data_IF_620751111908
#
_entry.id   IF_620751111908
#
_cell.length_a   1.000
_cell.length_b   1.000
_cell.length_c   1.000
_cell.angle_alpha   90.00
_cell.angle_beta   90.00
_cell.angle_gamma   90.00
#
_symmetry.space_group_name_H-M   'P 1'
#
loop_
_entity.id
_entity.type
_entity.pdbx_description
1 polymer ?
#
# COMPACT_ATOMS: atom_id res chain seq x y z
N UNK A 1 0.55 -2.66 13.93
CA UNK A 1 0.50 -1.44 13.26
C UNK A 1 1.62 -1.93 11.90
N UNK A 2 1.05 -1.26 10.77
CA UNK A 2 2.03 -2.07 9.33
C UNK A 2 3.14 -0.43 9.16
N UNK A 3 4.34 -0.71 9.09
CA UNK A 3 5.13 0.87 8.90
C UNK A 3 6.39 -0.04 7.89
N UNK A 4 7.12 0.29 6.91
CA UNK A 4 7.78 0.04 5.93
C UNK A 4 9.34 0.85 6.55
N UNK A 5 9.43 1.85 6.18
CA UNK A 5 10.39 2.69 6.14
C UNK A 5 10.92 3.37 7.65
N UNK A 6 11.22 2.24 8.42
CA UNK A 6 11.37 2.32 10.16
C UNK A 6 12.41 3.15 10.67
N UNK A 7 13.56 3.46 9.67
CA UNK A 7 14.95 4.30 9.79
C UNK A 7 14.66 6.14 10.75
N UNK A 8 15.57 5.94 11.31
CA UNK A 8 15.28 7.47 12.25
C UNK A 8 13.92 7.27 13.25
N UNK A 9 12.66 6.30 12.79
CA UNK A 9 11.67 6.65 14.01
C UNK A 9 11.19 6.23 15.58
N UNK A 10 13.07 5.85 15.66
CA UNK A 10 13.20 5.46 17.43
C UNK A 10 12.87 3.71 17.79
N UNK A 11 12.79 3.58 18.46
CA UNK A 11 11.86 2.13 18.98
C UNK A 11 10.91 2.17 19.12
N UNK A 12 10.12 0.44 18.04
CA UNK A 12 8.85 0.47 18.06
C UNK A 12 7.57 1.44 18.02
N UNK A 13 7.75 2.10 16.14
CA UNK A 13 6.60 3.05 16.11
C UNK A 13 5.37 2.87 16.42
N UNK A 14 4.56 1.20 16.15
CA UNK A 14 3.09 0.69 16.26
C UNK A 14 3.25 1.08 18.15
N UNK A 15 4.31 1.25 19.33
CA UNK A 15 4.17 1.32 20.32
C UNK A 15 3.98 2.67 20.94
N UNK A 16 4.65 3.62 19.95
CA UNK A 16 4.77 4.95 19.96
C UNK A 16 3.74 5.45 20.13
N UNK A 17 2.39 5.25 18.70
CA UNK A 17 1.58 5.65 18.22
C UNK A 17 0.67 4.91 19.53
N UNK A 18 0.52 4.03 19.74
CA UNK A 18 -0.15 3.59 20.96
C UNK A 18 -0.78 4.33 22.53
N UNK A 19 0.90 4.50 22.54
CA UNK A 19 1.10 5.67 23.86
C UNK A 19 0.29 7.26 23.36
N UNK A 20 1.23 7.70 22.57
CA UNK A 20 0.49 8.80 21.36
C UNK A 20 -0.97 8.93 21.73
N UNK A 21 -1.31 8.29 21.21
CA UNK A 21 -3.27 8.00 21.04
C UNK A 21 -4.10 7.81 22.38
N UNK A 22 -2.81 7.76 23.60
CA UNK A 22 -3.67 7.62 24.90
C UNK A 22 -4.53 6.33 25.03
N UNK A 23 -3.91 5.32 24.37
CA UNK A 23 -4.20 3.81 24.75
C UNK A 23 -3.62 3.59 25.82
N UNK A 24 -4.40 2.53 26.67
CA UNK A 24 -3.51 1.93 28.67
C UNK A 24 -2.17 1.67 28.22
N UNK A 25 -1.19 1.65 29.13
CA UNK A 25 0.12 1.14 28.77
C UNK A 25 0.39 -0.62 28.76
N UNK A 26 -0.59 -1.12 29.13
CA UNK A 26 -0.97 -2.63 29.32
C UNK A 26 -1.14 -3.05 28.04
N UNK A 27 -1.32 -2.35 26.95
CA UNK A 27 -1.92 -2.86 25.50
C UNK A 27 -0.84 -2.80 24.69
N UNK A 28 -0.68 -4.46 24.53
CA UNK A 28 0.52 -4.99 22.89
C UNK A 28 0.42 -4.31 22.27
N UNK A 29 1.11 -3.88 21.78
CA UNK A 29 1.86 -3.48 19.85
C UNK A 29 2.54 -4.16 19.73
N UNK A 30 2.69 -4.83 18.04
CA UNK A 30 3.82 -5.00 17.16
C UNK A 30 3.88 -3.80 16.01
N UNK A 31 5.18 -3.78 15.24
CA UNK A 31 5.05 -3.32 14.22
C UNK A 31 5.51 -5.03 13.17
N UNK A 32 4.79 -4.63 12.19
CA UNK A 32 4.96 -5.38 11.05
C UNK A 32 5.51 -4.83 9.23
N UNK A 33 6.25 -5.21 9.55
CA UNK A 33 6.44 -4.42 7.75
C UNK A 33 6.86 -5.87 6.74
N UNK A 34 6.06 -5.54 5.72
CA UNK A 34 5.73 -6.47 4.59
C UNK A 34 5.02 -5.80 3.62
N UNK A 35 6.55 -4.46 3.85
CA UNK A 35 6.11 -3.89 2.08
C UNK A 35 4.86 -2.98 2.22
N UNK A 36 4.71 -2.66 0.94
CA UNK A 36 3.38 -2.22 0.59
C UNK A 36 1.76 -2.95 0.99
N UNK A 37 2.50 -4.08 1.47
CA UNK A 37 1.30 -5.12 2.43
C UNK A 37 0.87 -4.98 3.93
N UNK A 38 1.82 -4.05 4.09
CA UNK A 38 1.95 -4.31 5.83
C UNK A 38 0.70 -3.87 6.44
N UNK A 39 0.00 -2.94 6.04
CA UNK A 39 -0.78 -2.13 6.67
C UNK A 39 -2.15 -3.75 7.08
N UNK A 40 -2.36 -4.01 5.30
CA UNK A 40 -3.34 -5.20 4.86
C UNK A 40 -3.17 -6.33 6.07
N UNK A 41 -1.52 -6.53 6.38
CA UNK A 41 -0.72 -7.82 6.87
C UNK A 41 -1.24 -7.63 8.74
N UNK A 42 -0.75 -6.60 9.07
CA UNK A 42 -1.50 -6.00 9.92
C UNK A 42 -3.01 -6.28 10.45
N UNK A 43 -3.92 -5.99 9.69
CA UNK A 43 -5.17 -6.19 9.68
C UNK A 43 -5.22 -7.76 9.80
N UNK A 44 -4.68 -8.86 8.65
CA UNK A 44 -4.82 -9.98 8.94
C UNK A 44 -4.01 -10.42 10.20
N UNK A 45 -2.84 -9.84 10.87
CA UNK A 45 -2.60 -11.07 12.07
C UNK A 45 -3.64 -10.04 12.91
N UNK A 46 -4.37 -9.36 13.52
CA UNK A 46 -5.19 -8.27 14.40
C UNK A 46 -6.50 -10.05 14.18
N UNK A 47 -6.69 -9.95 12.89
CA UNK A 47 -8.13 -10.71 12.42
C UNK A 47 -8.28 -12.43 13.15
N UNK A 48 -6.34 -12.71 12.88
CA UNK A 48 -6.17 -14.26 13.64
C UNK A 48 -6.02 -14.17 15.22
N UNK A 49 -5.54 -13.17 15.52
CA UNK A 49 -5.33 -13.07 17.07
C UNK A 49 -7.04 -13.05 17.91
N UNK A 50 -7.79 -12.53 17.28
CA UNK A 50 -9.72 -12.49 17.33
C UNK A 50 -9.84 -13.86 16.71
N UNK A 51 -9.03 -14.11 16.11
CA UNK A 51 -10.57 -15.58 15.61
C UNK A 51 -9.90 -16.48 16.73
N UNK A 52 -8.51 -16.68 17.24
CA UNK A 52 -7.91 -17.66 18.27
C UNK A 52 -8.09 -17.51 19.60
N UNK A 53 -9.38 -16.35 20.00
CA UNK A 53 -9.74 -15.41 21.47
C UNK A 53 -8.54 -15.15 22.21
N UNK A 54 -7.46 -14.67 21.73
CA UNK A 54 -6.21 -13.98 22.60
C UNK A 54 -6.34 -12.55 22.69
N UNK A 55 -7.46 -11.98 21.95
CA UNK A 55 -7.61 -10.81 22.59
C UNK A 55 -9.78 -10.73 21.39
N UNK A 56 -10.27 -9.57 22.24
CA UNK A 56 -11.42 -9.16 22.01
C UNK A 56 -11.52 -8.02 21.04
N UNK A 57 -10.64 -7.66 21.37
CA UNK A 57 -10.67 -6.06 20.81
C UNK A 57 -9.17 -5.92 20.46
N UNK A 58 -8.84 -5.55 18.57
CA UNK A 58 -7.56 -4.93 18.37
C UNK A 58 -7.12 -3.89 17.31
N UNK A 59 -6.71 -2.97 17.46
CA UNK A 59 -6.42 -1.73 16.58
C UNK A 59 -5.76 -2.90 15.65
N UNK A 60 -5.80 -1.88 14.44
CA UNK A 60 -4.75 -2.57 12.98
C UNK A 60 -4.84 -2.00 12.19
N UNK A 61 -4.18 -1.70 10.79
CA UNK A 61 -3.81 -0.88 10.29
C UNK A 61 -2.09 -0.73 9.70
N UNK A 62 -2.08 0.93 8.87
CA UNK A 62 -0.47 0.73 8.75
C UNK A 62 -0.43 2.35 8.45
N UNK A 63 0.88 3.19 8.64
CA UNK A 63 1.16 4.32 8.49
C UNK A 63 2.56 4.48 7.42
N UNK A 64 2.73 5.41 7.24
CA UNK A 64 4.26 6.02 6.70
C UNK A 64 4.12 7.25 6.60
N UNK A 65 5.61 7.82 6.62
CA UNK A 65 5.65 8.96 6.04
C UNK A 65 7.15 8.89 5.00
N UNK A 66 6.68 8.40 3.88
CA UNK A 66 7.78 8.72 2.69
C UNK A 66 8.66 10.21 2.73
N UNK A 67 8.50 11.38 2.91
CA UNK A 67 8.72 12.65 2.87
C UNK A 67 9.46 12.60 4.25
N UNK A 68 9.87 12.27 4.74
CA UNK A 68 10.78 12.12 6.29
C UNK A 68 11.86 11.06 6.35
N UNK A 69 11.73 9.97 5.19
CA UNK A 69 12.52 8.85 5.38
C UNK A 69 14.36 9.83 5.10
N UNK A 70 15.14 9.14 6.02
CA UNK A 70 16.80 10.02 6.20
C UNK A 70 17.41 9.57 5.12
N UNK A 71 18.52 10.19 4.52
CA UNK A 71 19.56 9.42 4.10
C UNK A 71 20.50 8.65 4.85
N UNK A 72 21.26 7.73 4.39
CA UNK A 72 21.95 6.85 5.21
C UNK A 72 23.45 7.19 4.60
N UNK A 73 24.44 6.99 5.18
CA UNK A 73 25.86 6.51 4.88
C UNK A 73 25.98 5.18 5.62
N UNK A 74 25.77 3.74 5.52
CA UNK A 74 26.40 2.70 5.75
C UNK A 74 27.77 2.53 6.04
N UNK A 75 28.36 2.91 5.69
CA UNK A 75 29.87 2.78 6.29
C UNK A 75 30.48 3.35 7.12
N UNK A 76 30.03 4.50 7.33
CA UNK A 76 30.30 5.35 8.71
C UNK A 76 30.63 4.85 9.98
N UNK A 77 29.84 3.54 10.42
CA UNK A 77 29.59 2.88 11.85
C UNK A 77 31.31 2.88 11.93
N UNK A 78 32.07 2.06 11.63
CA UNK A 78 33.35 1.58 11.54
C UNK A 78 34.30 2.45 10.31
N UNK A 79 33.91 2.22 9.18
CA UNK A 79 35.79 2.27 8.62
C UNK A 79 35.97 3.74 8.98
N UNK A 80 37.23 3.53 9.39
CA UNK A 80 38.69 4.76 9.97
C UNK A 80 38.99 5.54 8.89
N UNK A 81 38.31 5.32 7.23
CA UNK A 81 39.37 5.48 6.02
C UNK A 81 38.52 6.97 5.65
N UNK A 82 37.44 7.27 5.78
CA UNK A 82 36.47 8.23 5.20
C UNK A 82 36.52 9.24 6.73
N UNK A 83 37.36 9.79 6.83
CA UNK A 83 37.26 10.92 7.56
C UNK A 83 37.14 12.45 7.12
N UNK A 84 37.69 12.36 5.57
CA UNK A 84 37.64 13.26 4.60
C UNK A 84 36.79 12.88 3.30
N UNK A 85 36.52 11.31 3.36
CA UNK A 85 35.58 10.88 2.14
C UNK A 85 34.59 11.24 2.71
N UNK A 86 33.04 11.93 1.98
CA UNK A 86 32.18 11.43 2.17
C UNK A 86 31.68 10.91 1.79
N UNK A 87 31.99 9.10 1.50
CA UNK A 87 30.93 8.37 0.77
C UNK A 87 29.27 8.34 0.98
N UNK A 88 28.98 7.76 -0.66
CA UNK A 88 28.18 7.89 -1.18
C UNK A 88 26.53 8.12 -0.23
N UNK A 89 25.91 8.85 -0.42
CA UNK A 89 24.94 8.72 0.69
C UNK A 89 23.31 7.97 0.02
N UNK A 90 23.10 7.03 0.92
CA UNK A 90 21.93 5.94 0.11
C UNK A 90 20.66 6.74 0.40
N UNK A 91 19.81 6.80 -0.06
CA UNK A 91 17.95 7.46 -0.55
C UNK A 91 17.51 6.46 0.17
N UNK A 92 17.31 6.43 1.42
CA UNK A 92 16.14 5.46 2.52
C UNK A 92 15.46 5.36 2.07
N UNK A 93 14.85 6.37 1.21
CA UNK A 93 13.05 5.56 0.78
C UNK A 93 13.38 4.58 -0.48
N UNK A 94 14.48 4.96 -1.21
CA UNK A 94 14.52 3.84 -2.29
C UNK A 94 15.18 2.96 -2.29
N UNK A 95 16.06 3.22 -1.14
CA UNK A 95 16.79 1.98 -0.45
C UNK A 95 16.22 1.02 0.14
N UNK A 96 15.33 1.15 1.33
CA UNK A 96 14.16 0.25 1.87
C UNK A 96 13.18 -0.54 1.62
N UNK A 97 12.54 0.66 0.57
CA UNK A 97 10.71 0.53 0.21
C UNK A 97 10.41 0.79 -1.55
N UNK A 98 11.76 0.79 -2.13
CA UNK A 98 11.64 1.00 -4.14
C UNK A 98 12.63 0.20 -4.61
N UNK A 99 13.18 -0.30 -4.14
CA UNK A 99 14.53 -0.93 -4.57
C UNK A 99 14.56 -2.76 -4.47
N UNK A 100 14.50 -3.48 -5.33
CA UNK A 100 15.09 -4.69 -4.91
C UNK A 100 16.08 -4.76 -4.70
N UNK A 101 16.37 -5.81 -3.64
CA UNK A 101 17.93 -6.34 -2.87
C UNK A 101 18.57 -7.38 -3.31
N UNK A 102 17.74 -8.13 -3.89
CA UNK A 102 18.39 -8.97 -4.96
C UNK A 102 18.55 -9.43 -6.64
N UNK A 103 17.72 -8.35 -6.91
CA UNK A 103 18.08 -7.99 -8.68
C UNK A 103 19.01 -6.89 -8.89
N UNK A 104 18.67 -5.93 -7.86
CA UNK A 104 19.21 -4.49 -8.21
C UNK A 104 18.88 -4.02 -9.35
N UNK A 105 17.38 -3.37 -8.56
CA UNK A 105 16.76 -2.73 -9.74
C UNK A 105 15.21 -2.42 -9.10
N UNK A 106 14.69 -0.93 -9.61
CA UNK A 106 14.16 -0.24 -9.11
C UNK A 106 12.60 -0.74 -9.09
N UNK A 107 11.93 -0.75 -8.12
CA UNK A 107 10.15 -1.72 -8.77
C UNK A 107 9.62 -1.55 -9.55
N UNK A 108 9.78 0.29 -10.36
CA UNK A 108 9.22 0.50 -11.64
C UNK A 108 9.91 -0.20 -12.71
N UNK A 109 11.15 -0.52 -12.68
CA UNK A 109 11.77 -1.31 -13.83
C UNK A 109 10.97 -2.42 -13.98
N UNK A 110 10.72 -3.13 -12.52
CA UNK A 110 10.07 -4.43 -12.70
C UNK A 110 8.42 -4.65 -13.38
N UNK A 111 8.15 -3.21 -13.05
CA UNK A 111 6.67 -2.75 -13.52
C UNK A 111 6.71 -2.63 -15.04
N UNK A 112 7.85 -1.93 -15.91
CA UNK A 112 7.69 -1.79 -17.21
C UNK A 112 7.96 -3.61 -17.42
N UNK A 113 8.97 -3.87 -17.12
CA UNK A 113 9.22 -5.48 -17.41
C UNK A 113 7.71 -6.23 -17.75
N UNK A 114 7.08 -6.34 -16.57
CA UNK A 114 5.42 -6.67 -16.80
C UNK A 114 4.72 -6.59 -18.00
N UNK A 115 5.00 -4.77 -17.94
CA UNK A 115 3.96 -3.95 -18.95
C UNK A 115 4.23 -4.86 -20.39
N UNK A 116 5.82 -4.74 -20.98
CA UNK A 116 6.06 -5.56 -22.58
C UNK A 116 5.59 -6.76 -22.03
N UNK A 117 6.14 -7.36 -21.26
CA UNK A 117 5.71 -8.80 -21.57
C UNK A 117 4.47 -9.51 -21.66
N UNK A 118 3.49 -8.63 -20.72
CA UNK A 118 2.07 -8.95 -20.57
C UNK A 118 1.40 -8.02 -21.80
N UNK A 119 1.97 -7.59 -23.16
CA UNK A 119 1.70 -6.77 -24.38
C UNK A 119 0.44 -5.57 -24.13
N UNK A 120 1.31 -4.83 -22.88
CA UNK A 120 -0.05 -4.08 -22.21
C UNK A 120 0.53 -2.58 -22.68
N UNK A 121 -0.27 -1.59 -23.57
CA UNK A 121 0.04 -0.64 -24.42
C UNK A 121 0.16 0.81 -23.26
N UNK A 122 1.16 1.74 -23.92
CA UNK A 122 0.71 3.06 -23.17
C UNK A 122 -0.59 3.53 -23.15
N UNK A 123 -1.01 3.49 -23.92
CA UNK A 123 -2.78 4.03 -23.58
C UNK A 123 -3.86 3.15 -22.65
N UNK A 124 -3.31 1.87 -22.95
CA UNK A 124 -3.92 1.14 -21.61
C UNK A 124 -3.47 1.37 -19.96
N UNK A 125 -2.36 2.28 -19.90
CA UNK A 125 -1.87 2.47 -18.73
C UNK A 125 -2.52 3.92 -18.18
N UNK A 126 -2.48 4.53 -19.13
CA UNK A 126 -2.92 6.14 -19.06
C UNK A 126 -4.14 6.23 -19.10
N UNK A 127 -4.50 4.85 -19.78
CA UNK A 127 -6.37 4.78 -19.65
C UNK A 127 -6.86 4.31 -17.91
N UNK A 128 -6.20 3.67 -17.49
CA UNK A 128 -6.73 3.39 -15.99
C UNK A 128 -6.19 4.44 -15.35
N UNK A 129 -4.91 5.56 -15.17
CA UNK A 129 -4.64 6.60 -14.46
C UNK A 129 -5.75 7.65 -14.71
N UNK A 130 -6.38 7.55 -15.64
CA UNK A 130 -7.56 8.55 -16.13
C UNK A 130 -8.68 8.08 -15.32
N UNK A 131 -8.77 6.74 -15.70
CA UNK A 131 -10.22 6.48 -14.77
C UNK A 131 -9.76 6.23 -13.20
N UNK A 132 -8.80 6.56 -12.83
CA UNK A 132 -8.17 6.07 -11.28
C UNK A 132 -8.58 7.68 -11.08
N UNK A 133 -7.63 8.77 -11.40
CA UNK A 133 -8.25 10.57 -11.37
C UNK A 133 -9.69 10.85 -11.18
N UNK A 134 -10.67 9.92 -12.37
CA UNK A 134 -12.27 10.62 -12.31
C UNK A 134 -12.67 9.95 -11.45
N UNK A 135 -12.45 8.36 -10.85
CA UNK A 135 -13.36 7.72 -9.89
C UNK A 135 -12.77 8.88 -8.84
N UNK A 136 -11.59 9.19 -8.38
CA UNK A 136 -11.11 9.68 -7.02
C UNK A 136 -11.92 11.37 -6.73
N UNK A 137 -11.38 11.95 -8.22
CA UNK A 137 -12.52 13.20 -8.49
C UNK A 137 -14.02 13.10 -7.92
N UNK A 138 -15.08 12.29 -8.60
CA UNK A 138 -16.02 12.16 -8.35
C UNK A 138 -16.28 11.68 -6.70
N UNK A 139 -15.77 10.83 -6.15
CA UNK A 139 -15.91 10.31 -5.12
C UNK A 139 -15.73 11.64 -4.28
N UNK A 140 -14.41 12.49 -4.23
CA UNK A 140 -14.25 13.90 -3.64
C UNK A 140 -15.90 14.64 -3.60
N UNK A 141 -16.21 14.92 -4.54
CA UNK A 141 -17.34 15.46 -5.57
C UNK A 141 -18.88 15.53 -4.39
N UNK A 142 -18.71 13.94 -4.29
CA UNK A 142 -19.62 13.30 -3.55
C UNK A 142 -19.32 12.68 -2.43
N UNK A 143 -18.73 13.51 -1.62
CA UNK A 143 -18.45 13.29 -0.12
C UNK A 143 -18.36 12.42 0.21
N UNK A 144 -17.92 11.12 -0.50
CA UNK A 144 -17.61 9.76 -0.60
C UNK A 144 -16.59 8.85 0.45
N UNK A 145 -15.93 10.33 0.58
CA UNK A 145 -14.77 9.86 1.47
C UNK A 145 -14.62 10.25 3.31
N UNK A 146 -15.74 9.47 3.98
CA UNK A 146 -16.18 9.61 5.15
C UNK A 146 -15.44 9.08 6.76
N UNK A 147 -13.96 8.36 5.91
CA UNK A 147 -13.19 7.91 6.60
C UNK A 147 -12.24 8.79 6.86
N UNK A 148 -11.85 9.62 6.32
CA UNK A 148 -10.99 10.84 6.39
C UNK A 148 -10.95 11.55 7.55
N UNK A 149 -9.85 11.42 8.49
CA UNK A 149 -9.57 12.30 10.25
C UNK A 149 -9.07 13.18 9.32
N UNK A 150 -9.21 14.43 10.08
CA UNK A 150 -8.41 15.84 10.03
C UNK A 150 -7.38 15.61 10.62
N UNK A 151 -6.16 15.92 9.95
CA UNK A 151 -4.67 16.26 10.90
C UNK A 151 -4.66 17.79 10.87
N UNK A 152 -4.29 17.61 12.05
CA UNK A 152 -3.84 19.37 12.33
C UNK A 152 -4.88 20.46 12.31
N UNK A 153 -5.96 19.79 11.98
CA UNK A 153 -6.74 21.11 11.21
C UNK A 153 -7.20 21.57 10.29
N UNK A 154 -5.63 21.04 9.28
CA UNK A 154 -5.51 21.88 8.32
C UNK A 154 -5.84 20.96 6.68
N UNK A 155 -5.15 19.52 7.37
CA UNK A 155 -5.08 18.22 6.18
C UNK A 155 -6.64 17.62 5.99
N UNK A 156 -8.04 18.48 5.25
CA UNK A 156 -9.16 17.14 5.28
C UNK A 156 -9.12 16.46 3.78
N UNK A 157 -8.49 16.96 2.79
CA UNK A 157 -8.35 16.03 1.42
C UNK A 157 -7.16 15.83 0.82
N UNK A 158 -7.61 14.86 0.39
CA UNK A 158 -5.98 14.01 -0.22
C UNK A 158 -5.60 15.04 -1.74
N UNK A 159 -4.51 15.51 -0.99
CA UNK A 159 -3.94 16.64 -2.25
C UNK A 159 -3.48 16.06 -3.77
N UNK A 160 -3.46 14.66 -3.66
CA UNK A 160 -3.15 14.26 -4.94
C UNK A 160 -4.32 14.20 -5.86
N UNK A 161 -5.45 14.02 -5.48
CA UNK A 161 -6.78 14.27 -6.51
C UNK A 161 -6.82 15.44 -7.00
N UNK A 162 -6.30 16.83 -5.89
CA UNK A 162 -6.17 18.52 -7.10
C UNK A 162 -5.22 18.00 -7.84
N UNK A 163 -4.69 17.02 -8.08
CA UNK A 163 -3.53 16.46 -9.74
C UNK A 163 -4.61 16.13 -11.18
N UNK A 164 -6.18 15.98 -11.05
CA UNK A 164 -6.63 15.82 -11.92
C UNK A 164 -6.14 16.42 -13.12
N UNK A 165 -5.57 17.34 -13.22
CA UNK A 165 -5.26 18.40 -14.49
C UNK A 165 -4.41 17.70 -15.23
N UNK A 166 -3.81 16.75 -14.46
CA UNK A 166 -2.55 16.34 -15.26
C UNK A 166 -3.18 15.08 -16.65
N UNK A 167 -4.35 14.47 -16.11
CA UNK A 167 -5.05 13.33 -17.21
C UNK A 167 -4.58 13.79 -18.36
N UNK A 168 -4.92 15.25 -18.91
CA UNK A 168 -5.34 15.68 -20.53
C UNK A 168 -3.41 15.61 -20.83
N UNK A 169 -2.69 15.55 -19.83
CA UNK A 169 -1.11 15.24 -20.09
C UNK A 169 -0.49 13.86 -20.14
N UNK A 170 -0.98 13.02 -20.00
CA UNK A 170 -0.53 11.68 -19.49
C UNK A 170 -0.25 11.30 -20.56
N UNK A 171 -0.46 11.44 -21.93
CA UNK A 171 -0.15 11.12 -22.98
C UNK A 171 1.38 11.66 -23.85
N UNK A 172 1.64 12.67 -22.94
CA UNK A 172 2.97 13.21 -23.50
C UNK A 172 3.97 13.14 -22.35
N UNK A 173 3.76 12.51 -21.35
CA UNK A 173 4.57 12.58 -20.27
C UNK A 173 5.62 11.89 -20.60
N UNK A 174 7.01 11.65 -20.17
CA UNK A 174 8.05 11.22 -20.24
C UNK A 174 8.07 9.71 -19.32
N UNK A 175 8.73 8.93 -20.27
CA UNK A 175 9.12 7.47 -19.32
C UNK A 175 9.90 7.56 -17.87
N UNK A 176 9.74 7.34 -17.01
CA UNK A 176 10.19 7.42 -15.34
C UNK A 176 11.26 6.32 -15.31
N UNK A 177 11.27 5.09 -16.03
CA UNK A 177 12.37 4.08 -15.31
C UNK A 177 12.95 3.42 -16.47
N UNK A 178 12.84 3.70 -17.99
CA UNK A 178 14.16 3.46 -18.87
C UNK A 178 13.14 4.11 -20.43
N UNK A 179 14.06 4.55 -21.19
CA UNK A 179 14.14 5.18 -22.31
C UNK A 179 12.95 5.09 -22.85
N UNK A 180 12.79 3.87 -23.30
CA UNK A 180 11.51 3.46 -24.32
C UNK A 180 10.62 2.74 -23.43
N UNK A 181 10.68 3.24 -22.33
CA UNK A 181 9.16 2.79 -21.13
C UNK A 181 7.95 3.16 -21.67
N UNK A 182 7.29 2.51 -20.72
CA UNK A 182 6.27 2.68 -20.25
C UNK A 182 5.17 3.36 -19.56
N UNK A 183 5.64 3.20 -18.51
CA UNK A 183 5.85 3.60 -16.91
C UNK A 183 6.34 5.12 -16.86
N UNK A 184 5.00 6.02 -16.09
CA UNK A 184 5.31 7.54 -16.58
C UNK A 184 5.23 7.87 -15.18
N UNK A 185 5.09 8.92 -14.71
CA UNK A 185 4.88 9.80 -13.27
C UNK A 185 3.37 9.88 -13.57
N UNK A 186 2.50 9.62 -14.43
CA UNK A 186 1.39 10.10 -14.32
C UNK A 186 0.31 8.63 -14.04
N UNK A 187 1.14 7.54 -14.59
CA UNK A 187 0.46 5.96 -14.59
C UNK A 187 1.36 5.02 -13.52
N UNK A 188 1.81 5.77 -12.66
CA UNK A 188 2.76 5.23 -11.65
C UNK A 188 1.82 5.81 -9.88
N UNK A 189 1.68 5.28 -8.85
CA UNK A 189 1.72 6.09 -7.50
C UNK A 189 2.33 7.08 -7.25
N UNK A 190 2.46 7.72 -6.52
CA UNK A 190 3.10 8.46 -6.14
C UNK A 190 3.63 8.46 -4.74
N UNK A 191 4.66 9.34 -4.35
CA UNK A 191 5.07 9.04 -2.88
C UNK A 191 4.37 9.95 -2.09
N UNK A 192 3.97 9.32 -1.33
CA UNK A 192 3.12 9.68 -0.04
C UNK A 192 2.91 9.78 1.32
N UNK A 193 2.29 10.51 1.86
CA UNK A 193 2.36 10.13 3.65
C UNK A 193 0.86 9.94 4.17
N UNK A 194 0.66 9.64 5.27
CA UNK A 194 -0.53 8.94 5.63
C UNK A 194 -0.68 7.87 6.80
N UNK A 195 -1.88 7.71 7.31
CA UNK A 195 -2.02 6.53 8.55
C UNK A 195 -3.75 6.21 7.95
N UNK A 196 -3.71 5.10 8.14
CA UNK A 196 -5.07 4.37 7.92
C UNK A 196 -4.70 2.98 9.10
N UNK A 197 -6.14 2.89 9.89
CA UNK A 197 -6.41 1.94 10.96
C UNK A 197 -8.07 1.93 10.77
N UNK A 198 -8.17 0.40 11.45
CA UNK A 198 -9.67 0.04 11.71
C UNK A 198 -9.46 -0.73 13.04
N UNK A 199 -10.88 -0.51 14.01
CA UNK A 199 -11.12 -1.46 15.13
C UNK A 199 -11.78 -2.94 14.56
N UNK A 200 -10.50 -4.13 14.80
CA UNK A 200 -11.20 -5.48 14.95
C UNK A 200 -11.38 -5.37 16.23
N UNK A 201 -13.36 -6.30 16.42
CA UNK A 201 -13.82 -6.70 17.61
C UNK A 201 -13.88 -8.40 17.43
N UNK A 202 -14.53 -9.18 18.24
CA UNK A 202 -15.06 -10.25 18.71
C UNK A 202 -16.16 -10.41 18.72
N UNK A 203 -17.19 -11.62 18.00
CA UNK A 203 -18.43 -11.34 18.00
C UNK A 203 -19.18 -11.17 19.39
N UNK A 204 -18.56 -11.55 20.30
CA UNK A 204 -18.72 -11.97 21.78
C UNK A 204 -18.42 -10.39 22.40
N UNK A 205 -17.23 -9.54 21.88
CA UNK A 205 -17.15 -8.28 22.44
C UNK A 205 -18.13 -7.49 21.72
N UNK A 206 -18.75 -7.25 20.19
CA UNK A 206 -19.75 -6.53 19.69
C UNK A 206 -20.81 -6.94 20.24
N UNK A 207 -21.37 -7.91 20.98
CA UNK A 207 -22.85 -7.59 21.58
C UNK A 207 -22.18 -7.93 23.03
N UNK A 208 -21.39 -7.81 23.71
CA UNK A 208 -21.62 -7.16 25.12
C UNK A 208 -20.99 -5.78 25.57
N UNK A 209 -20.91 -5.07 24.02
CA UNK A 209 -20.26 -3.58 24.11
C UNK A 209 -21.42 -3.09 23.49
N UNK A 210 -22.37 -3.74 22.44
CA UNK A 210 -23.37 -2.89 21.79
C UNK A 210 -22.81 -1.93 20.50
N UNK A 211 -21.89 -2.75 20.65
CA UNK A 211 -21.27 -2.71 18.90
C UNK A 211 -21.95 -2.62 17.83
N UNK A 212 -21.71 -1.45 16.72
CA UNK A 212 -22.41 -2.09 15.43
C UNK A 212 -21.29 -1.89 14.42
N UNK A 213 -20.68 -3.44 13.87
CA UNK A 213 -20.05 -3.93 13.17
C UNK A 213 -20.24 -3.01 11.59
N UNK A 214 -19.03 -2.71 10.34
CA UNK A 214 -19.17 -2.03 9.47
C UNK A 214 -19.13 -3.10 8.44
N UNK A 215 -18.39 -4.55 8.87
CA UNK A 215 -18.60 -5.24 8.07
C UNK A 215 -17.52 -6.57 8.97
N UNK A 216 -17.74 -7.92 8.03
CA UNK A 216 -17.23 -9.20 8.73
C UNK A 216 -15.82 -9.57 7.67
N UNK A 217 -14.80 -9.72 8.29
CA UNK A 217 -13.17 -10.79 7.38
C UNK A 217 -14.15 -12.05 7.40
N UNK A 218 -14.25 -12.10 6.01
CA UNK A 218 -14.60 -13.78 5.58
C UNK A 218 -13.34 -14.60 5.28
N UNK A 219 -11.95 -14.37 4.81
CA UNK A 219 -11.37 -14.66 4.49
C UNK A 219 -9.69 -13.62 4.23
N UNK A 220 -8.31 -14.11 4.21
CA UNK A 220 -7.59 -13.20 3.73
C UNK A 220 -6.17 -14.46 3.51
N UNK A 221 -5.53 -13.93 2.65
CA UNK A 221 -4.58 -14.59 1.91
C UNK A 221 -3.42 -13.72 1.61
N UNK A 222 -2.25 -14.34 1.50
CA UNK A 222 -0.97 -13.77 1.03
C UNK A 222 -0.35 -15.00 0.12
N UNK A 223 0.19 -14.20 -0.77
CA UNK A 223 0.52 -15.17 -2.03
C UNK A 223 2.29 -14.54 -2.41
N UNK A 224 3.04 -15.54 -2.44
CA UNK A 224 4.33 -14.74 -3.27
C UNK A 224 4.78 -15.58 -4.55
N UNK A 225 5.36 -14.73 -5.41
CA UNK A 225 6.05 -14.84 -6.62
C UNK A 225 7.39 -14.94 -6.92
N UNK A 226 7.82 -15.07 -7.59
CA UNK A 226 8.97 -14.27 -8.09
C UNK A 226 9.51 -13.03 -8.12
N UNK A 227 10.31 -12.22 -7.43
CA UNK A 227 10.62 -10.88 -7.30
C UNK A 227 10.09 -9.73 -8.22
N UNK A 228 10.58 -10.62 -9.58
CA UNK A 228 10.56 -9.67 -10.55
C UNK A 228 9.38 -9.84 -11.40
N UNK A 229 8.89 -10.62 -10.77
CA UNK A 229 7.09 -10.91 -10.92
C UNK A 229 6.09 -10.31 -10.18
N UNK A 230 6.59 -9.42 -9.00
CA UNK A 230 5.44 -8.83 -7.81
C UNK A 230 4.54 -8.21 -8.48
N UNK A 231 4.48 -7.37 -9.46
CA UNK A 231 3.16 -7.02 -9.84
C UNK A 231 2.25 -7.97 -9.81
N UNK A 232 2.17 -9.27 -10.40
CA UNK A 232 1.29 -10.18 -10.65
C UNK A 232 0.51 -11.14 -9.79
N UNK A 233 1.08 -10.72 -8.05
CA UNK A 233 0.84 -11.20 -6.45
C UNK A 233 -0.62 -11.56 -6.59
N UNK A 234 -1.54 -10.17 -6.89
CA UNK A 234 -2.37 -9.72 -6.42
C UNK A 234 -3.32 -11.32 -7.49
N UNK A 235 -3.28 -11.52 -8.70
CA UNK A 235 -3.83 -12.98 -9.47
C UNK A 235 -3.44 -13.99 -8.67
N UNK A 236 -2.74 -14.29 -7.88
CA UNK A 236 -2.66 -15.27 -6.99
C UNK A 236 -3.20 -15.39 -5.63
N UNK A 237 -3.34 -14.48 -4.67
CA UNK A 237 -4.02 -14.07 -3.37
C UNK A 237 -5.57 -13.66 -3.61
N UNK A 238 -6.06 -13.13 -4.48
CA UNK A 238 -7.08 -13.02 -4.70
C UNK A 238 -7.93 -14.09 -5.19
N UNK A 239 -7.74 -15.24 -5.45
CA UNK A 239 -8.32 -16.40 -5.93
C UNK A 239 -8.00 -17.60 -4.71
N UNK A 240 -7.17 -16.90 -3.96
CA UNK A 240 -6.58 -18.00 -2.99
C UNK A 240 -7.62 -17.45 -1.55
N UNK A 241 -7.88 -15.88 -1.34
CA UNK A 241 -8.89 -15.22 -0.53
C UNK A 241 -9.98 -16.56 -0.55
N UNK A 242 -10.93 -16.16 -2.13
CA UNK A 242 -12.14 -16.33 -2.23
C UNK A 242 -12.03 -18.26 -1.93
N UNK A 243 -11.22 -18.75 -1.94
CA UNK A 243 -10.95 -20.32 -2.18
C UNK A 243 -11.49 -20.76 -0.63
N UNK A 244 -10.66 -19.86 0.13
CA UNK A 244 -10.30 -19.80 1.87
C UNK A 244 -11.75 -19.63 2.13
N UNK A 245 -12.92 -18.19 1.43
CA UNK A 245 -13.92 -18.09 1.68
C UNK A 245 -15.60 -18.97 0.93
N UNK A 246 -14.70 -20.04 0.42
CA UNK A 246 -15.74 -20.49 -0.28
C UNK A 246 -16.59 -19.72 -1.36
N UNK A 247 -15.95 -18.89 -1.86
CA UNK A 247 -16.64 -17.70 -2.94
C UNK A 247 -16.12 -17.93 -4.28
N UNK A 248 -16.71 -16.91 -5.41
CA UNK A 248 -16.21 -16.84 -6.39
C UNK A 248 -15.93 -15.30 -6.94
N UNK A 249 -15.34 -15.62 -7.95
CA UNK A 249 -15.17 -14.14 -8.49
C UNK A 249 -16.30 -12.94 -8.89
N UNK A 250 -17.45 -13.82 -9.36
CA UNK A 250 -18.80 -13.06 -9.49
C UNK A 250 -19.60 -12.79 -8.29
N UNK A 251 -19.35 -13.23 -7.04
CA UNK A 251 -19.62 -13.19 -5.85
C UNK A 251 -19.59 -11.65 -5.05
N UNK A 252 -18.10 -11.20 -5.89
CA UNK A 252 -17.59 -10.12 -5.47
C UNK A 252 -18.01 -8.97 -5.75
N UNK A 253 -18.53 -8.06 -5.15
CA UNK A 253 -19.39 -6.42 -5.29
C UNK A 253 -18.40 -5.55 -5.99
N UNK A 254 -17.09 -5.39 -5.30
CA UNK A 254 -15.81 -4.55 -5.63
C UNK A 254 -14.73 -5.08 -5.25
N UNK A 255 -13.95 -4.67 -5.94
CA UNK A 255 -12.50 -5.17 -6.05
C UNK A 255 -11.81 -3.73 -5.58
N UNK A 256 -11.06 -3.98 -4.52
CA UNK A 256 -10.12 -2.45 -4.08
C UNK A 256 -8.54 -3.15 -4.43
N UNK A 257 -7.93 -3.11 -5.75
CA UNK A 257 -6.49 -3.23 -5.89
C UNK A 257 -5.80 -2.07 -6.17
N UNK A 258 -4.58 -1.58 -5.38
CA UNK A 258 -3.66 -1.23 -4.85
C UNK A 258 -3.08 -0.83 -6.51
N UNK A 259 -2.94 0.44 -6.74
CA UNK A 259 -2.89 0.89 -8.13
C UNK A 259 -0.93 1.68 -8.04
N UNK A 260 -0.49 0.66 -7.82
CA UNK A 260 1.13 0.59 -7.45
C UNK A 260 1.67 0.97 -8.58
N UNK A 261 1.26 0.38 -9.97
CA UNK A 261 1.63 1.15 -11.69
C UNK A 261 0.45 0.73 -11.95
N UNK A 262 -0.12 1.06 -12.53
CA UNK A 262 -1.20 1.04 -13.77
C UNK A 262 -1.11 -0.33 -14.29
N UNK A 263 0.16 -0.90 -14.25
CA UNK A 263 0.16 -2.11 -15.31
C UNK A 263 -0.48 -3.39 -14.52
N UNK A 264 -0.28 -3.35 -13.13
CA UNK A 264 -1.12 -3.89 -11.89
C UNK A 264 -2.47 -4.51 -12.32
N UNK A 265 -3.09 -3.43 -12.48
CA UNK A 265 -4.73 -3.33 -12.52
C UNK A 265 -4.90 -3.88 -13.79
N UNK A 266 -3.92 -3.16 -15.14
CA UNK A 266 -4.55 -3.90 -16.36
C UNK A 266 -4.19 -5.38 -16.34
N UNK A 267 -3.24 -5.81 -15.93
CA UNK A 267 -2.78 -7.32 -15.63
C UNK A 267 -3.85 -8.41 -14.86
N UNK A 268 -3.99 -7.68 -13.79
CA UNK A 268 -4.91 -8.23 -12.62
C UNK A 268 -6.51 -8.51 -13.34
N UNK A 269 -6.51 -7.22 -13.87
CA UNK A 269 -8.25 -7.24 -14.80
C UNK A 269 -8.04 -8.09 -16.10
N UNK A 270 -7.07 -8.47 -16.86
CA UNK A 270 -6.88 -9.18 -18.11
C UNK A 270 -6.95 -10.80 -17.16
N UNK A 271 -6.29 -11.25 -16.49
CA UNK A 271 -5.96 -12.52 -16.15
C UNK A 271 -7.35 -13.23 -15.63
N UNK A 272 -7.84 -12.48 -14.29
CA UNK A 272 -8.80 -12.95 -13.50
C UNK A 272 -9.88 -12.44 -14.59
N UNK A 273 -10.70 -12.08 -15.16
CA UNK A 273 -11.38 -11.47 -15.97
C UNK A 273 -12.31 -10.68 -15.46
N UNK A 274 -11.26 -10.00 -14.51
CA UNK A 274 -12.84 -9.13 -13.86
C UNK A 274 -13.57 -7.85 -14.52
N UNK A 275 -14.29 -7.82 -13.87
CA UNK A 275 -15.66 -6.45 -14.65
C UNK A 275 -14.65 -5.34 -13.83
N UNK A 276 -14.19 -4.44 -14.89
CA UNK A 276 -13.57 -3.54 -14.72
C UNK A 276 -14.38 -1.95 -14.24
N UNK A 277 -15.38 -2.45 -14.24
CA UNK A 277 -16.68 -1.29 -13.67
C UNK A 277 -16.67 -1.87 -12.01
N UNK A 278 -16.31 -2.75 -11.68
CA UNK A 278 -15.60 -2.88 -10.29
C UNK A 278 -14.65 -2.87 -9.61
N UNK A 279 -13.45 -2.48 -10.15
CA UNK A 279 -12.02 -2.54 -9.99
C UNK A 279 -11.87 -0.99 -10.05
#
# INVERSE_FOLDING_TARGET
MGNVLSAGLGQAPARTVCLSSGLAESTNCTTVNKVCSSGLKAITMAAQSVALGLVDIAVAGGMESMSRVPYYNIHMRFDKREMFDRGDLDDGMIRDGLWDAKLDVHMGSIAEKLARDSGISREDLDGVAASSYSKAARALSNQSFKEVVSVDGVLQVDEEIARVSLVEKLPSLKPAFAEDGLITAGNASTISDGAAAVVLASERAVESQDLKPLAKIISYADAEVHPEQFPIAPTKSIPLALERADMQLSDVGLFEINEAFASVIVDSVRKLNLNAARV
#
